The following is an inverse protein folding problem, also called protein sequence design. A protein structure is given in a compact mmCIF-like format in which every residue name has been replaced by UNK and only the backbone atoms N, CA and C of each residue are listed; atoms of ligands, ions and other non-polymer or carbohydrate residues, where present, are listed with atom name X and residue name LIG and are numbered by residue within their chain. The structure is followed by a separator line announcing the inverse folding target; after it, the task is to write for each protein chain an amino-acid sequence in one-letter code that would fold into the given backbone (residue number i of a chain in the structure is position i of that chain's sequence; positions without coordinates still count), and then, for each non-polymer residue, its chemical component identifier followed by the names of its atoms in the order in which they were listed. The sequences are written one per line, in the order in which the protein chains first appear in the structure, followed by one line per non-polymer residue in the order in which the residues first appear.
data_IF_811188503799
#
_entry.id   IF_811188503799
#
_cell.length_a   1.000
_cell.length_b   1.000
_cell.length_c   1.000
_cell.angle_alpha   90.00
_cell.angle_beta   90.00
_cell.angle_gamma   90.00
#
_symmetry.space_group_name_H-M   'P 1'
#
loop_
_entity.id
_entity.type
_entity.pdbx_description
1 polymer ?
#
# COMPACT_ATOMS: atom_id res chain seq x y z
N UNK A 1 -8.48 -15.19 -13.07
CA UNK A 1 -7.98 -14.15 -13.91
C UNK A 1 -7.99 -13.95 -15.32
N UNK A 2 -8.62 -12.42 -15.39
CA UNK A 2 -8.93 -11.49 -16.38
C UNK A 2 -7.71 -11.38 -17.60
N UNK A 3 -8.03 -11.31 -18.50
CA UNK A 3 -6.68 -11.34 -19.70
C UNK A 3 -5.80 -9.67 -19.26
N UNK A 4 -6.24 -8.46 -19.00
CA UNK A 4 -5.44 -7.29 -18.32
C UNK A 4 -4.98 -7.96 -17.50
N UNK A 5 -5.58 -8.79 -16.15
CA UNK A 5 -4.35 -8.83 -14.59
C UNK A 5 -3.02 -10.04 -15.34
N UNK A 6 -3.21 -10.93 -16.32
CA UNK A 6 -2.41 -11.70 -17.19
C UNK A 6 -1.52 -10.84 -17.84
N UNK A 7 -1.94 -9.60 -18.57
CA UNK A 7 -1.23 -9.14 -19.27
C UNK A 7 -0.24 -8.24 -18.32
N UNK A 8 -0.65 -7.61 -17.50
CA UNK A 8 0.20 -6.48 -16.46
C UNK A 8 0.66 -7.38 -15.17
N UNK A 9 1.05 -8.55 -14.71
CA UNK A 9 2.01 -9.73 -14.53
C UNK A 9 2.73 -10.00 -15.33
N UNK A 10 2.65 -10.51 -16.66
CA UNK A 10 3.64 -10.48 -17.44
C UNK A 10 4.67 -9.65 -17.66
N UNK A 11 3.98 -8.19 -17.86
CA UNK A 11 5.27 -6.97 -18.59
C UNK A 11 5.94 -6.74 -17.35
N UNK A 12 4.84 -6.49 -16.12
CA UNK A 12 5.94 -6.55 -14.59
C UNK A 12 6.77 -7.57 -14.69
N UNK A 13 6.84 -8.74 -14.24
CA UNK A 13 8.00 -10.10 -15.13
C UNK A 13 9.10 -9.60 -15.94
N UNK A 14 8.71 -9.67 -17.26
CA UNK A 14 9.37 -9.38 -18.32
C UNK A 14 10.31 -8.17 -18.14
N UNK A 15 9.82 -7.07 -17.77
CA UNK A 15 10.72 -5.85 -17.42
C UNK A 15 11.76 -6.12 -16.00
N UNK A 16 11.29 -7.01 -14.83
CA UNK A 16 12.22 -7.39 -14.04
C UNK A 16 13.11 -8.25 -14.44
N UNK A 17 12.75 -9.47 -15.57
CA UNK A 17 13.98 -9.90 -15.71
C UNK A 17 15.37 -8.92 -16.29
N UNK A 18 14.78 -8.12 -17.25
CA UNK A 18 15.46 -7.20 -18.01
C UNK A 18 16.39 -6.44 -17.64
N UNK A 19 15.63 -5.35 -16.28
CA UNK A 19 16.23 -5.04 -15.54
C UNK A 19 16.87 -5.66 -14.04
N UNK A 20 16.47 -6.72 -13.54
CA UNK A 20 17.42 -7.07 -12.78
C UNK A 20 18.96 -7.37 -12.62
N UNK A 21 19.40 -7.84 -13.70
CA UNK A 21 21.00 -8.43 -14.35
C UNK A 21 21.63 -6.99 -13.76
N UNK A 22 21.05 -5.53 -13.72
CA UNK A 22 22.01 -4.51 -13.77
C UNK A 22 22.26 -3.80 -12.16
N UNK A 23 20.64 -4.12 -11.46
CA UNK A 23 20.38 -3.72 -10.08
C UNK A 23 20.93 -4.28 -9.34
N UNK A 24 21.31 -5.72 -9.12
CA UNK A 24 21.53 -6.81 -8.51
C UNK A 24 23.36 -6.19 -8.12
N UNK A 25 23.84 -5.60 -9.03
CA UNK A 25 25.17 -5.13 -8.74
C UNK A 25 25.41 -4.22 -8.40
N UNK A 26 24.15 -2.69 -7.99
CA UNK A 26 24.16 -2.19 -7.11
C UNK A 26 23.53 -2.30 -5.83
N UNK A 27 23.14 -3.29 -4.93
CA UNK A 27 21.89 -3.10 -4.41
C UNK A 27 21.10 -2.67 -3.48
N UNK A 28 20.03 -2.24 -4.68
CA UNK A 28 18.98 -1.73 -4.70
C UNK A 28 18.01 -2.34 -5.31
N UNK A 29 17.25 -2.59 -4.65
CA UNK A 29 15.81 -2.99 -4.79
C UNK A 29 14.90 -2.65 -5.90
N UNK A 30 14.42 -3.77 -6.39
CA UNK A 30 13.68 -3.49 -7.80
C UNK A 30 12.23 -3.31 -7.52
N UNK A 31 11.49 -1.81 -7.78
CA UNK A 31 10.41 -1.09 -7.53
C UNK A 31 9.55 -1.11 -8.21
N UNK A 32 8.43 -2.45 -8.26
CA UNK A 32 6.84 -1.46 -8.64
C UNK A 32 6.02 -0.87 -8.04
N UNK A 33 5.64 -0.02 -9.03
CA UNK A 33 4.38 0.72 -8.25
C UNK A 33 3.09 0.84 -8.50
N UNK A 34 2.20 0.31 -8.16
CA UNK A 34 0.66 0.42 -8.58
C UNK A 34 -0.31 1.33 -7.86
N UNK A 35 -0.53 2.15 -9.09
CA UNK A 35 -1.44 3.69 -8.69
C UNK A 35 -3.25 3.09 -8.96
N UNK A 36 -4.07 4.16 -8.24
CA UNK A 36 -5.34 3.89 -8.79
C UNK A 36 -6.15 4.08 -7.79
N UNK A 37 -7.41 4.35 -8.21
CA UNK A 37 -8.57 4.62 -7.37
C UNK A 37 -8.93 3.12 -6.34
N UNK A 38 -9.72 3.52 -5.11
CA UNK A 38 -10.46 2.41 -4.92
C UNK A 38 -11.13 1.38 -5.33
N UNK A 39 -11.25 0.19 -5.33
CA UNK A 39 -11.84 -0.59 -6.19
C UNK A 39 -11.50 -0.96 -7.90
N UNK A 40 -10.37 -0.43 -8.10
CA UNK A 40 -9.65 -0.76 -9.01
C UNK A 40 -8.91 -1.85 -9.20
N UNK A 41 -8.83 -2.77 -8.20
CA UNK A 41 -8.12 -4.43 -8.20
C UNK A 41 -6.77 -4.44 -8.24
N UNK A 42 -5.95 -2.99 -7.70
CA UNK A 42 -4.80 -3.12 -7.44
C UNK A 42 -4.18 -4.07 -6.17
N UNK A 43 -4.63 -4.51 -5.45
CA UNK A 43 -3.77 -5.25 -4.29
C UNK A 43 -4.19 -6.57 -4.70
N UNK A 44 -5.30 -6.92 -5.56
CA UNK A 44 -5.13 -8.24 -6.33
C UNK A 44 -4.82 -8.90 -7.26
N UNK A 45 -4.01 -7.83 -7.86
CA UNK A 45 -2.92 -7.69 -9.41
C UNK A 45 -1.93 -7.31 -8.45
N UNK A 46 -1.24 -6.62 -7.40
CA UNK A 46 -0.29 -6.53 -6.39
C UNK A 46 0.19 -7.82 -5.57
N UNK A 47 -0.76 -8.48 -4.77
CA UNK A 47 -0.20 -9.22 -4.56
C UNK A 47 -0.29 -11.00 -5.65
N UNK A 48 -1.01 -11.16 -6.76
CA UNK A 48 -0.24 -11.85 -7.75
C UNK A 48 0.87 -11.74 -7.91
N UNK A 49 1.28 -10.63 -8.32
CA UNK A 49 2.32 -10.71 -8.76
C UNK A 49 3.68 -10.38 -8.41
N UNK A 50 3.38 -10.09 -6.71
CA UNK A 50 4.34 -9.84 -5.86
C UNK A 50 4.66 -11.80 -5.33
N UNK A 51 3.61 -12.44 -5.38
CA UNK A 51 4.11 -14.12 -4.98
C UNK A 51 4.74 -14.83 -6.35
N UNK A 52 4.33 -14.37 -7.55
CA UNK A 52 5.02 -14.42 -8.80
C UNK A 52 6.37 -14.42 -9.23
N UNK A 53 6.51 -13.13 -8.45
CA UNK A 53 8.14 -12.23 -8.75
C UNK A 53 9.22 -13.17 -7.42
N UNK A 54 8.31 -13.49 -6.53
CA UNK A 54 8.55 -13.55 -5.16
C UNK A 54 9.47 -12.60 -4.76
N UNK A 55 8.63 -11.14 -4.58
CA UNK A 55 8.71 -10.06 -4.22
C UNK A 55 8.00 -9.75 -3.00
N UNK A 56 8.32 -8.67 -2.39
CA UNK A 56 7.68 -8.28 -1.08
C UNK A 56 6.17 -7.13 -1.23
N UNK A 57 5.36 -7.95 -0.66
CA UNK A 57 4.12 -7.06 -1.59
C UNK A 57 3.64 -5.96 -0.14
N UNK A 58 3.40 -4.64 -0.53
CA UNK A 58 3.41 -3.40 0.34
C UNK A 58 2.23 -2.73 0.41
N UNK A 59 1.57 -2.87 0.87
CA UNK A 59 -0.21 -2.45 1.29
C UNK A 59 -0.13 -0.88 1.63
N UNK A 60 -0.22 0.10 1.16
CA UNK A 60 0.16 1.34 1.85
C UNK A 60 -1.15 1.81 2.55
N UNK A 61 -2.66 1.47 1.91
CA UNK A 61 -3.72 1.55 2.40
C UNK A 61 -4.00 1.24 3.61
N UNK A 62 -3.30 0.23 4.28
CA UNK A 62 -3.20 -0.70 5.31
C UNK A 62 -2.15 0.29 6.48
N UNK A 63 -1.57 0.43 5.89
CA UNK A 63 -0.55 1.73 6.87
C UNK A 63 -1.12 2.68 7.24
N UNK A 64 -2.11 3.67 5.85
CA UNK A 64 -3.04 4.29 6.49
C UNK A 64 -4.09 4.12 7.68
N UNK A 65 -4.52 2.83 7.31
CA UNK A 65 -5.68 2.60 7.67
C UNK A 65 -5.12 2.09 9.26
N UNK A 66 -4.33 1.87 9.73
CA UNK A 66 -3.44 1.45 11.24
C UNK A 66 -3.01 2.87 11.77
N UNK A 67 -2.64 3.59 11.28
CA UNK A 67 -2.69 4.92 11.79
C UNK A 67 -4.22 5.74 11.71
N UNK A 68 -4.89 5.65 11.20
CA UNK A 68 -6.18 6.05 11.10
C UNK A 68 -6.87 5.28 12.44
N UNK A 69 -6.74 3.75 12.65
CA UNK A 69 -7.14 3.15 13.84
C UNK A 69 -6.68 3.87 14.82
N UNK A 70 -5.30 4.41 15.20
CA UNK A 70 -4.54 5.06 16.37
C UNK A 70 -5.30 6.01 16.29
N UNK A 71 -5.43 7.36 16.10
CA UNK A 71 -6.25 8.23 16.00
C UNK A 71 -7.45 8.10 16.52
N UNK A 72 -8.35 7.33 15.96
CA UNK A 72 -9.84 6.99 16.11
C UNK A 72 -9.60 6.71 17.75
N UNK A 73 -8.87 5.32 18.25
CA UNK A 73 -8.42 5.05 19.18
C UNK A 73 -8.66 6.00 20.67
N UNK A 74 -7.72 6.89 20.17
CA UNK A 74 -7.22 8.40 21.10
C UNK A 74 -8.50 9.11 21.34
N UNK A 75 -10.13 9.43 20.20
CA UNK A 75 -10.43 10.11 19.86
C UNK A 75 -9.93 11.48 19.71
N UNK A 76 -9.23 11.49 18.90
CA UNK A 76 -9.08 12.80 17.99
C UNK A 76 -9.94 13.30 16.58
N UNK A 77 -10.60 14.57 17.03
CA UNK A 77 -11.27 14.81 16.28
C UNK A 77 -10.96 14.98 15.24
N UNK A 78 -11.67 14.35 13.75
CA UNK A 78 -11.37 14.41 12.57
C UNK A 78 -10.99 15.97 11.75
N UNK A 79 -11.59 16.62 12.42
CA UNK A 79 -11.20 17.60 11.67
C UNK A 79 -10.08 18.48 12.60
N UNK A 80 -9.14 18.12 13.74
CA UNK A 80 -7.88 18.62 13.89
C UNK A 80 -6.80 17.90 13.12
N UNK A 81 -6.43 18.81 12.41
CA UNK A 81 -5.17 17.81 11.29
C UNK A 81 -3.73 18.07 12.27
N UNK A 82 -3.68 18.71 13.12
CA UNK A 82 -2.59 19.57 13.63
C UNK A 82 -2.45 17.74 14.77
N UNK A 83 -3.78 17.77 15.51
CA UNK A 83 -3.75 16.65 17.03
C UNK A 83 -3.25 15.17 15.73
N UNK A 84 -3.92 15.24 14.77
CA UNK A 84 -3.85 14.15 13.93
C UNK A 84 -2.39 13.88 13.57
N UNK A 85 -1.55 14.55 13.12
CA UNK A 85 -0.61 15.02 13.14
C UNK A 85 0.40 14.65 13.98
N UNK A 86 0.54 15.13 15.29
CA UNK A 86 0.84 14.66 16.12
C UNK A 86 0.71 12.81 16.62
N UNK A 87 -0.69 13.00 16.87
CA UNK A 87 -0.80 11.78 17.26
C UNK A 87 -0.45 10.39 16.26
N UNK A 88 -0.23 10.64 15.61
CA UNK A 88 0.60 9.90 13.95
C UNK A 88 2.14 9.74 13.97
N UNK A 89 2.52 10.86 15.02
CA UNK A 89 4.38 10.58 15.59
C UNK A 89 4.43 9.64 16.59
N UNK A 90 3.25 9.23 17.12
CA UNK A 90 3.43 7.83 18.49
C UNK A 90 3.48 6.50 17.53
N UNK A 91 3.07 6.74 16.55
CA UNK A 91 3.02 5.12 15.81
C UNK A 91 4.11 4.54 15.21
N UNK A 92 3.89 2.84 15.52
CA UNK A 92 5.00 2.28 14.75
C UNK A 92 4.17 1.33 14.19
N UNK A 93 4.65 1.68 12.46
CA UNK A 93 3.66 0.98 11.67
C UNK A 93 4.53 -0.17 11.56
N UNK A 94 4.52 -1.91 11.36
CA UNK A 94 5.06 -2.55 10.68
C UNK A 94 4.42 -3.28 9.86
N UNK A 95 4.97 -4.37 8.65
CA UNK A 95 4.18 -5.40 8.05
C UNK A 95 5.16 -6.50 7.87
N UNK A 96 4.44 -7.59 8.41
CA UNK A 96 4.95 -9.00 8.67
C UNK A 96 4.13 -10.38 7.88
N UNK A 97 4.99 -11.07 7.08
CA UNK A 97 4.58 -12.28 6.39
C UNK A 97 4.84 -13.27 7.64
N UNK A 98 3.44 -14.08 7.54
CA UNK A 98 3.08 -15.39 8.69
C UNK A 98 3.12 -15.99 7.32
N UNK A 99 3.58 -17.68 7.74
CA UNK A 99 2.71 -18.52 6.67
C UNK A 99 2.17 -17.66 5.43
N UNK A 100 2.59 -16.65 4.41
CA UNK A 100 2.27 -16.26 3.65
C UNK A 100 1.50 -15.69 3.61
N UNK A 101 0.87 -15.17 5.17
CA UNK A 101 -0.39 -14.37 5.29
C UNK A 101 0.20 -12.95 5.65
N UNK A 102 -0.29 -11.83 4.85
CA UNK A 102 0.29 -10.43 5.62
C UNK A 102 -0.45 -10.20 7.13
N UNK A 103 0.38 -9.56 7.92
CA UNK A 103 0.22 -8.95 9.20
C UNK A 103 0.45 -7.51 9.38
N UNK A 104 -0.64 -6.73 9.81
CA UNK A 104 0.03 -5.13 9.75
C UNK A 104 -0.03 -5.08 11.57
N UNK A 105 1.00 -4.56 12.38
CA UNK A 105 1.46 -4.30 13.79
C UNK A 105 1.77 -2.88 13.60
N UNK A 106 0.38 -2.87 14.91
CA UNK A 106 0.76 -0.90 15.29
C UNK A 106 1.09 -1.08 16.33
N UNK A 107 2.13 -0.66 16.71
CA UNK A 107 2.94 -0.26 18.30
C UNK A 107 3.14 -1.31 18.81
N UNK A 108 3.78 -2.51 17.91
CA UNK A 108 3.68 -3.88 18.45
C UNK A 108 2.38 -4.65 18.56
N UNK A 109 1.20 -4.44 18.66
CA UNK A 109 -0.04 -4.89 19.00
C UNK A 109 -0.43 -5.06 16.97
N UNK A 110 -1.28 -6.80 16.85
CA UNK A 110 -1.45 -7.02 15.26
C UNK A 110 -2.80 -6.61 15.46
N UNK A 111 -2.97 -5.83 14.19
CA UNK A 111 -4.22 -4.96 13.58
C UNK A 111 -5.22 -5.27 13.03
N UNK A 112 -4.28 -5.98 12.26
CA UNK A 112 -4.69 -6.90 10.79
C UNK A 112 -6.41 -7.01 10.51
N UNK A 113 -6.86 -7.38 11.74
CA UNK A 113 -8.42 -7.63 11.55
C UNK A 113 -9.19 -6.43 11.48
N UNK A 114 -8.84 -5.39 12.83
CA UNK A 114 -9.55 -4.33 13.02
C UNK A 114 -9.47 -3.04 12.27
N UNK A 115 -8.01 -3.26 11.30
CA UNK A 115 -8.33 -2.40 10.28
C UNK A 115 -9.10 -2.71 9.21
N UNK A 116 -9.74 -3.14 8.93
CA UNK A 116 -10.55 -4.02 7.50
C UNK A 116 -12.06 -3.21 8.31
N UNK A 117 -12.31 -2.84 8.97
CA UNK A 117 -13.91 -2.02 9.52
C UNK A 117 -13.80 -1.07 8.88
N UNK A 118 -15.48 -0.40 8.31
CA UNK A 118 -15.70 0.24 7.51
C UNK A 118 -15.34 1.27 7.76
N UNK A 119 -15.56 1.59 9.38
CA UNK A 119 -15.32 3.29 10.06
C UNK A 119 -13.62 3.85 9.87
N UNK A 120 -12.66 2.50 9.39
CA UNK A 120 -11.41 2.52 9.85
C UNK A 120 -11.20 2.79 8.67
N UNK A 121 -11.77 2.59 7.55
CA UNK A 121 -11.62 3.03 6.09
C UNK A 121 -12.16 4.46 6.03
N UNK A 122 -12.93 4.88 6.68
CA UNK A 122 -13.16 6.27 6.52
C UNK A 122 -11.99 7.32 7.27
N UNK A 123 -11.55 6.72 8.60
CA UNK A 123 -10.75 6.98 9.19
C UNK A 123 -9.05 7.53 8.07
N UNK A 124 -8.52 6.13 7.58
CA UNK A 124 -7.51 5.86 6.71
C UNK A 124 -7.59 7.45 5.59
N UNK A 125 -9.43 7.80 5.21
CA UNK A 125 -9.10 8.90 4.37
C UNK A 125 -8.66 10.37 5.04
N UNK A 126 -9.27 10.63 6.07
CA UNK A 126 -8.95 11.62 6.88
C UNK A 126 -7.53 11.80 7.30
N UNK A 127 -6.96 10.45 8.07
CA UNK A 127 -5.27 10.92 8.40
C UNK A 127 -4.65 10.95 6.85
N UNK A 128 -4.69 10.41 5.84
CA UNK A 128 -4.20 10.34 4.40
C UNK A 128 -4.30 11.82 3.91
N UNK A 129 -5.03 12.47 4.29
CA UNK A 129 -5.38 13.86 3.85
C UNK A 129 -4.23 14.79 4.93
N UNK A 130 -4.15 14.31 5.78
CA UNK A 130 -3.15 14.99 6.58
C UNK A 130 -1.56 15.23 6.64
N UNK A 131 -0.62 16.54 6.00
CA UNK A 131 0.47 16.30 5.07
C UNK A 131 1.48 15.59 5.94
N UNK A 132 1.41 16.12 7.63
CA UNK A 132 2.77 15.17 8.55
C UNK A 132 2.30 13.59 8.53
N UNK A 133 1.02 13.22 8.53
CA UNK A 133 0.99 11.90 8.74
C UNK A 133 1.27 11.30 6.99
N UNK A 134 1.32 11.96 6.04
CA UNK A 134 1.83 11.21 5.14
C UNK A 134 3.63 11.21 5.04
N UNK A 135 4.06 12.12 5.69
CA UNK A 135 5.96 12.71 5.59
C UNK A 135 6.18 11.72 6.86
N UNK A 136 5.44 10.97 8.17
CA UNK A 136 5.49 10.30 8.32
C UNK A 136 5.61 8.63 8.33
N UNK A 137 4.92 8.36 7.43
CA UNK A 137 5.09 7.04 6.45
C UNK A 137 5.86 7.20 5.41
N UNK A 138 6.20 8.16 5.01
CA UNK A 138 7.40 8.72 3.85
C UNK A 138 8.67 7.78 3.99
N UNK A 139 9.09 8.16 4.94
CA UNK A 139 10.17 7.27 5.47
C UNK A 139 10.48 5.83 5.53
N UNK A 140 9.50 5.02 6.30
CA UNK A 140 9.30 3.95 6.28
C UNK A 140 9.38 3.30 4.48
N UNK A 141 7.96 4.10 3.78
CA UNK A 141 8.03 3.21 2.79
C UNK A 141 9.15 3.13 1.51
N UNK A 142 10.10 4.23 1.80
CA UNK A 142 11.35 4.41 1.10
C UNK A 142 12.36 3.21 1.68
N UNK A 143 12.41 3.72 3.00
CA UNK A 143 13.05 2.47 3.38
C UNK A 143 12.70 0.80 2.67
N UNK A 144 11.52 0.28 2.94
CA UNK A 144 11.27 -0.83 2.60
C UNK A 144 11.75 -1.04 1.16
N UNK A 145 11.66 -0.23 0.69
CA UNK A 145 11.77 0.26 -1.16
C UNK A 145 13.67 -0.27 -1.18
N UNK A 146 13.86 0.80 -1.08
CA UNK A 146 15.22 0.85 -0.90
C UNK A 146 16.40 -0.77 -0.32
N UNK A 147 15.71 -1.58 0.36
CA UNK A 147 16.01 -2.66 1.04
C UNK A 147 15.88 -3.91 0.34
N UNK A 148 14.66 -4.02 -0.10
CA UNK A 148 13.97 -5.00 -0.51
C UNK A 148 13.57 -4.63 -2.40
N UNK A 149 13.26 -6.03 -2.93
CA UNK A 149 12.33 -6.07 -4.16
C UNK A 149 10.84 -5.73 -3.72
N UNK A 150 10.21 -4.85 -4.39
CA UNK A 150 8.87 -4.63 -3.77
C UNK A 150 7.67 -4.29 -4.44
N UNK A 151 6.90 -4.55 -4.56
CA UNK A 151 5.55 -4.39 -5.46
C UNK A 151 4.89 -3.04 -4.43
N UNK A 152 4.38 -2.56 -4.72
CA UNK A 152 3.78 -1.53 -3.61
C UNK A 152 2.27 -0.40 -4.67
N UNK A 153 1.51 -0.83 -3.84
CA UNK A 153 0.10 -0.10 -4.21
C UNK A 153 -0.17 0.97 -2.88
N UNK A 154 -1.16 2.01 -4.09
CA UNK A 154 -1.70 3.34 -3.23
C UNK A 154 -2.36 3.66 -4.25
N UNK A 155 -2.00 5.55 -3.91
CA UNK A 155 -2.75 6.29 -4.96
C UNK A 155 -1.81 7.17 -5.66
N UNK A 156 -0.23 7.23 -5.18
CA UNK A 156 0.24 8.22 -5.74
C UNK A 156 2.25 7.20 -5.35
N UNK A 157 2.21 6.36 -5.24
CA UNK A 157 3.27 5.96 -5.15
C UNK A 157 4.20 6.08 -6.30
N UNK A 158 3.95 6.12 -7.78
CA UNK A 158 4.84 6.21 -8.41
C UNK A 158 4.93 7.76 -9.10
N UNK A 159 4.12 8.62 -8.22
CA UNK A 159 4.34 10.44 -8.57
C UNK A 159 5.12 10.93 -7.43
N UNK A 160 5.39 10.19 -6.09
CA UNK A 160 5.07 10.68 -4.85
C UNK A 160 5.94 9.86 -4.22
N UNK A 161 6.02 8.86 -3.62
CA UNK A 161 6.35 8.08 -2.84
C UNK A 161 7.81 7.13 -3.41
N UNK A 162 7.78 6.85 -4.69
CA UNK A 162 8.80 6.30 -5.35
C UNK A 162 8.86 6.87 -6.70
N UNK A 163 9.37 7.75 -6.85
CA UNK A 163 9.30 8.46 -8.35
C UNK A 163 10.08 7.65 -9.02
N UNK A 164 10.75 7.44 -8.74
CA UNK A 164 11.61 6.96 -9.91
C UNK A 164 11.94 4.75 -10.01
N UNK A 165 10.51 4.26 -9.64
CA UNK A 165 10.14 2.83 -9.70
C UNK A 165 10.70 2.63 -10.56
N UNK A 166 11.32 1.17 -11.24
CA UNK A 166 11.92 0.59 -11.98
C UNK A 166 10.21 0.56 -12.89
N UNK A 167 9.25 0.21 -12.89
CA UNK A 167 7.71 -0.17 -13.38
C UNK A 167 6.52 0.88 -12.76
N UNK A 168 5.84 1.53 -13.38
CA UNK A 168 5.21 2.19 -12.43
C UNK A 168 3.48 1.98 -13.25
N UNK A 169 2.65 1.30 -12.61
CA UNK A 169 1.39 1.27 -13.40
C UNK A 169 -0.06 2.02 -12.45
N UNK A 170 -0.69 2.47 -13.76
CA UNK A 170 -1.88 3.13 -13.11
C UNK A 170 -2.92 2.09 -13.64
N UNK A 171 -3.80 1.31 -12.76
CA UNK A 171 -5.06 0.83 -12.93
C UNK A 171 -6.20 1.22 -12.47
N UNK A 172 -7.20 0.81 -13.65
CA UNK A 172 -8.06 1.83 -13.23
C UNK A 172 -9.24 0.98 -13.56
N UNK A 173 -10.53 1.08 -13.07
CA UNK A 173 -11.63 0.81 -13.64
C UNK A 173 -13.00 1.20 -13.62
N UNK A 174 -14.02 1.41 -14.09
CA UNK A 174 -14.88 2.28 -14.47
C UNK A 174 -16.13 2.87 -12.92
N UNK A 175 -16.44 3.84 -12.79
CA UNK A 175 -17.00 4.05 -11.25
C UNK A 175 -18.16 2.79 -10.76
N UNK A 176 -19.25 2.02 -11.78
CA UNK A 176 -20.01 1.23 -12.23
C UNK A 176 -19.42 -0.44 -11.08
N UNK A 177 -17.72 -0.71 -12.25
CA UNK A 177 -17.72 -1.71 -11.79
C UNK A 177 -16.83 -1.46 -10.30
N UNK A 178 -16.08 -0.59 -9.99
CA UNK A 178 -15.74 -0.34 -8.58
C UNK A 178 -16.63 -0.18 -7.73
N UNK A 179 -18.08 0.30 -7.95
CA UNK A 179 -19.17 0.45 -6.71
C UNK A 179 -19.54 -1.02 -6.61
N UNK A 180 -19.77 -1.56 -8.00
CA UNK A 180 -20.06 -2.96 -8.06
C UNK A 180 -19.12 -4.26 -6.46
N UNK A 181 -17.59 -3.84 -7.18
CA UNK A 181 -17.06 -4.66 -6.28
C UNK A 181 -16.91 -4.58 -4.34
N UNK A 182 -17.06 -2.85 -4.10
CA UNK A 182 -17.50 -2.55 -2.96
C UNK A 182 -18.19 -2.85 -2.04
N UNK A 183 -19.69 -2.94 -3.22
CA UNK A 183 -20.42 -3.73 -2.48
C UNK A 183 -20.93 -5.07 -2.10
N UNK A 184 -19.99 -5.80 -2.91
CA UNK A 184 -20.03 -7.22 -2.52
C UNK A 184 -18.85 -7.32 -1.77
N UNK A 185 -18.05 -6.67 -1.11
CA UNK A 185 -17.14 -6.74 -0.21
C UNK A 185 -17.73 -6.51 0.88
N UNK A 186 -18.69 -5.84 1.22
CA UNK A 186 -19.36 -5.39 2.50
C UNK A 186 -20.52 -6.35 2.71
N UNK A 187 -21.10 -7.53 1.88
CA UNK A 187 -21.78 -8.81 1.93
C UNK A 187 -21.05 -9.44 2.87
#
# INVERSE_FOLDING_TARGET
VNSVEVNVIYEAKRLAEESGNEKRRHKMGFNIAIDGPAGAGKSTIAKLAASELSYIYVDTGAMYRAIGLYVYRKHVPEEDTNAIGETAKETEVSIRYIDGERHVYLNGEDVSEEIRKEHIGHMASVVGAVPAVREHLLSLQRQIAQENDIIMDGRDIGTCILPNADVKIFLTASAEERARRRYLELQ
#
